data_IF_758436492099
#
_entry.id   IF_758436492099
#
_cell.length_a   1.000
_cell.length_b   1.000
_cell.length_c   1.000
_cell.angle_alpha   90.00
_cell.angle_beta   90.00
_cell.angle_gamma   90.00
#
_symmetry.space_group_name_H-M   'P 1'
#
loop_
_entity.id
_entity.type
_entity.pdbx_description
1 polymer ?
#
# COMPACT_ATOMS: atom_id res chain seq x y z
N UNK A 1 3.38 11.28 -1.51
CA UNK A 1 2.98 10.23 -2.75
C UNK A 1 0.75 11.32 -1.90
N UNK A 2 -0.08 11.11 -3.21
CA UNK A 2 -0.72 11.64 -3.26
C UNK A 2 -2.40 10.52 -2.76
N UNK A 3 -3.08 10.66 -1.60
CA UNK A 3 -3.86 9.71 -1.87
C UNK A 3 -5.47 10.29 -1.59
N UNK A 4 -6.51 9.56 -1.42
CA UNK A 4 -7.72 9.99 -1.09
C UNK A 4 -8.10 10.25 -0.03
N UNK A 5 -9.47 10.97 0.28
CA UNK A 5 -9.94 11.20 1.92
C UNK A 5 -10.40 10.46 2.24
N UNK A 6 -10.95 8.89 1.54
CA UNK A 6 -11.28 8.48 1.70
C UNK A 6 -10.36 6.74 2.22
N UNK A 7 -9.26 7.46 2.11
CA UNK A 7 -8.17 6.37 2.05
C UNK A 7 -7.89 7.09 3.43
N UNK A 8 -7.39 8.56 3.58
CA UNK A 8 -7.08 8.79 5.03
C UNK A 8 -7.79 8.73 6.30
N UNK A 9 -9.16 8.85 6.27
CA UNK A 9 -10.06 9.03 6.57
C UNK A 9 -10.30 7.60 7.38
N UNK A 10 -10.80 6.15 6.39
CA UNK A 10 -11.01 4.92 6.98
C UNK A 10 -9.62 4.07 6.65
N UNK A 11 -8.89 4.16 5.47
CA UNK A 11 -8.23 2.91 5.69
C UNK A 11 -6.60 2.96 6.38
N UNK A 12 -6.26 4.53 6.89
CA UNK A 12 -5.24 4.53 8.23
C UNK A 12 -5.97 4.25 9.67
N UNK A 13 -7.63 4.69 9.10
CA UNK A 13 -7.69 4.44 10.54
C UNK A 13 -7.82 3.41 11.22
N UNK A 14 -8.78 2.34 10.22
CA UNK A 14 -8.47 0.89 10.54
C UNK A 14 -7.23 0.10 10.40
N UNK A 15 -6.62 0.81 10.02
CA UNK A 15 -4.74 0.06 10.48
C UNK A 15 -3.93 0.73 10.62
N UNK A 16 -4.04 0.93 11.80
CA UNK A 16 -3.50 2.02 12.94
C UNK A 16 -1.44 1.74 12.65
N UNK A 17 -1.24 0.46 12.64
CA UNK A 17 -0.03 0.00 12.00
C UNK A 17 0.65 0.49 11.05
N UNK A 18 -0.61 0.70 10.11
CA UNK A 18 0.21 1.09 8.64
C UNK A 18 1.00 2.35 8.50
N UNK A 19 2.36 2.21 8.40
CA UNK A 19 3.40 3.39 8.19
C UNK A 19 3.01 3.77 7.11
N UNK A 20 2.96 5.16 6.74
CA UNK A 20 3.21 5.60 5.46
C UNK A 20 4.75 5.28 4.23
N UNK A 21 5.38 5.41 5.12
CA UNK A 21 6.79 4.66 4.64
C UNK A 21 6.46 3.77 3.72
N UNK A 22 6.00 2.77 4.49
CA UNK A 22 5.66 1.29 3.96
C UNK A 22 4.68 1.69 2.58
N UNK A 23 3.91 1.97 2.83
CA UNK A 23 2.97 2.75 1.79
C UNK A 23 3.86 3.66 0.32
N UNK A 24 4.79 4.24 0.43
CA UNK A 24 5.74 5.22 -0.23
C UNK A 24 6.42 3.74 -0.97
N UNK A 25 7.52 2.96 -0.13
CA UNK A 25 8.18 2.06 -0.25
C UNK A 25 6.98 1.34 -1.20
N UNK A 26 6.49 0.70 -1.19
CA UNK A 26 5.59 -0.21 -1.26
C UNK A 26 5.23 0.56 -3.21
N UNK A 27 4.65 1.46 -3.20
CA UNK A 27 4.29 1.99 -4.32
C UNK A 27 5.47 2.58 -5.44
N UNK A 28 6.66 2.98 -4.60
CA UNK A 28 7.59 3.46 -5.57
C UNK A 28 8.82 2.35 -5.87
N UNK A 29 9.00 1.10 -4.81
CA UNK A 29 9.77 0.05 -4.79
C UNK A 29 9.02 -1.44 -4.58
N UNK A 30 7.83 -1.52 -5.91
CA UNK A 30 7.32 -3.03 -5.36
C UNK A 30 7.79 -3.71 -5.64
N UNK A 31 8.17 -5.40 -4.80
CA UNK A 31 8.81 -6.39 -5.16
C UNK A 31 7.52 -6.82 -6.37
N UNK A 32 6.44 -6.87 -6.16
CA UNK A 32 5.42 -7.24 -7.68
C UNK A 32 4.45 -6.15 -7.68
N UNK A 33 4.07 -6.00 -9.30
CA UNK A 33 3.49 -5.26 -9.55
C UNK A 33 2.34 -5.85 -10.70
N UNK A 34 0.83 -5.77 -10.27
CA UNK A 34 0.19 -5.94 -11.22
C UNK A 34 -0.90 -5.43 -12.02
N UNK A 35 -1.12 -5.05 -13.15
CA UNK A 35 -2.35 -4.00 -13.74
C UNK A 35 -3.90 -5.37 -13.79
N UNK A 36 -4.59 -5.49 -12.99
CA UNK A 36 -5.81 -5.36 -13.31
C UNK A 36 -6.27 -5.25 -14.80
N UNK A 37 -7.48 -5.94 -15.55
CA UNK A 37 -8.70 -6.04 -16.91
C UNK A 37 -8.93 -4.58 -15.97
N UNK A 38 -9.81 -4.09 -14.99
CA UNK A 38 -10.24 -2.80 -14.85
C UNK A 38 -9.31 -1.50 -14.75
N UNK A 39 -8.37 -1.58 -15.19
CA UNK A 39 -6.82 -1.05 -15.31
C UNK A 39 -6.18 -0.68 -13.85
N UNK A 40 -7.14 -0.77 -12.82
CA UNK A 40 -6.26 -0.57 -11.54
C UNK A 40 -5.23 -1.60 -11.38
N UNK A 41 -3.89 -1.22 -10.37
CA UNK A 41 -2.69 -1.62 -10.01
C UNK A 41 -2.57 -1.88 -9.13
N UNK A 42 -2.25 -3.12 -8.10
CA UNK A 42 -1.55 -3.76 -6.75
C UNK A 42 -0.60 -3.95 -7.24
N UNK A 43 0.49 -3.44 -6.31
CA UNK A 43 1.58 -3.15 -5.66
C UNK A 43 1.82 -4.30 -4.61
N UNK A 44 2.60 -4.75 -4.02
CA UNK A 44 3.23 -5.76 -3.27
C UNK A 44 4.21 -5.53 -3.06
N UNK A 45 4.62 -5.51 -1.80
CA UNK A 45 6.11 -5.36 -1.18
C UNK A 45 6.42 -6.08 0.23
N UNK A 46 7.03 -6.94 0.53
CA UNK A 46 7.51 -7.44 1.82
C UNK A 46 8.05 -5.82 3.01
N UNK A 47 6.92 -6.36 3.76
CA UNK A 47 7.48 -5.06 4.99
C UNK A 47 8.18 -6.09 6.40
N UNK A 48 9.43 -5.81 6.57
CA UNK A 48 10.16 -6.69 7.43
C UNK A 48 9.69 -6.74 8.97
N UNK A 49 9.11 -5.25 8.92
CA UNK A 49 8.90 -5.28 10.46
C UNK A 49 7.31 -5.46 10.67
N UNK A 50 6.53 -5.69 9.51
CA UNK A 50 5.18 -5.92 9.78
C UNK A 50 5.32 -7.70 9.51
N UNK A 51 6.35 -8.14 9.13
CA UNK A 51 6.75 -9.60 8.92
C UNK A 51 5.42 -10.42 7.84
N UNK A 52 4.76 -9.66 6.74
CA UNK A 52 4.15 -9.99 5.67
C UNK A 52 4.25 -8.88 4.45
N UNK A 53 3.70 -9.31 3.77
CA UNK A 53 3.44 -8.63 2.57
C UNK A 53 2.25 -7.20 2.34
N UNK A 54 2.60 -6.37 2.69
CA UNK A 54 2.20 -4.74 2.03
C UNK A 54 1.24 -4.77 0.73
N UNK A 55 -0.11 -5.00 0.82
CA UNK A 55 -0.83 -4.81 -0.73
C UNK A 55 -0.99 -3.39 -1.07
N UNK A 56 -1.15 -2.62 -1.51
CA UNK A 56 -1.60 -1.16 -1.65
C UNK A 56 -2.14 -1.33 -3.33
#
# INVERSE_FOLDING_TARGET
>A
MKYTRYFENEVLRKRPELRLEWLEETVYYPDKKEVQEDGRIRFWKWIVEAGKYLRV
#
